data_IF_468285688894
#
_entry.id   IF_468285688894
#
_cell.length_a   1.000
_cell.length_b   1.000
_cell.length_c   1.000
_cell.angle_alpha   90.00
_cell.angle_beta   90.00
_cell.angle_gamma   90.00
#
_symmetry.space_group_name_H-M   'P 1'
#
loop_
_entity.id
_entity.type
_entity.pdbx_description
1 polymer ?
#
# COMPACT_ATOMS: atom_id res chain seq x y z
N UNK A 1 2.50 -14.93 -11.86
CA UNK A 1 4.07 -15.58 -10.84
C UNK A 1 3.53 -13.78 -10.19
N UNK A 2 3.59 -14.50 -8.49
CA UNK A 2 3.70 -13.79 -7.25
C UNK A 2 4.86 -13.45 -7.15
N UNK A 3 5.70 -12.30 -7.68
CA UNK A 3 6.89 -11.57 -6.45
C UNK A 3 6.45 -11.69 -5.42
N UNK A 4 7.33 -12.51 -4.49
CA UNK A 4 7.11 -12.02 -2.94
C UNK A 4 8.41 -10.72 -3.45
N UNK A 5 8.00 -9.60 -3.60
CA UNK A 5 9.24 -8.74 -3.24
C UNK A 5 9.08 -7.85 -1.92
N UNK A 6 9.73 -8.50 -0.93
CA UNK A 6 10.40 -7.80 -0.11
C UNK A 6 10.42 -6.67 0.01
N UNK A 7 10.17 -5.76 0.50
CA UNK A 7 10.88 -4.18 0.77
C UNK A 7 12.28 -4.64 1.45
N UNK A 8 12.75 -3.81 0.89
CA UNK A 8 14.58 -3.44 1.61
C UNK A 8 14.02 -2.76 2.92
N UNK A 9 14.89 -1.88 3.78
CA UNK A 9 14.53 -1.15 4.91
C UNK A 9 13.47 0.43 4.07
N UNK A 10 12.31 0.50 4.85
CA UNK A 10 11.43 1.49 4.69
C UNK A 10 12.14 2.42 5.62
N UNK A 11 12.15 3.52 4.47
CA UNK A 11 12.96 4.37 5.48
C UNK A 11 11.50 5.31 5.35
N UNK A 12 10.77 5.90 5.13
CA UNK A 12 9.44 6.93 4.55
C UNK A 12 8.35 6.72 3.82
N UNK A 13 7.15 7.52 4.04
CA UNK A 13 6.29 7.32 2.85
C UNK A 13 5.59 8.87 2.66
N UNK A 14 5.71 8.97 1.50
CA UNK A 14 5.37 10.29 0.84
C UNK A 14 3.86 10.02 0.50
N UNK A 15 3.12 11.10 0.77
CA UNK A 15 1.67 11.02 0.39
C UNK A 15 1.46 12.56 0.02
N UNK A 16 1.00 13.50 -1.01
CA UNK A 16 0.47 13.85 -1.42
C UNK A 16 -1.25 14.02 -0.94
N UNK A 17 -1.45 15.75 -0.76
CA UNK A 17 -2.68 16.16 -0.01
C UNK A 17 -3.86 15.52 -1.02
N UNK A 18 -3.89 14.91 -1.98
CA UNK A 18 -4.78 14.73 -2.60
C UNK A 18 -4.67 13.21 -2.91
N UNK A 19 -4.24 12.53 -1.95
CA UNK A 19 -3.86 11.04 -1.76
C UNK A 19 -4.85 10.73 -0.44
N UNK A 20 -4.24 11.75 0.56
CA UNK A 20 -3.80 11.63 2.05
C UNK A 20 -5.56 11.67 2.32
N UNK A 21 -6.13 12.50 1.84
CA UNK A 21 -7.73 12.62 2.19
C UNK A 21 -8.39 11.57 1.84
N UNK A 22 -8.36 11.22 0.34
CA UNK A 22 -9.13 10.37 -0.47
C UNK A 22 -9.51 9.13 -0.30
N UNK A 23 -8.43 8.26 0.51
CA UNK A 23 -8.76 7.20 1.31
C UNK A 23 -9.87 7.03 2.63
N UNK A 24 -9.20 8.24 3.54
CA UNK A 24 -10.27 8.53 4.55
C UNK A 24 -11.46 8.67 4.15
N UNK A 25 -12.08 9.37 2.98
CA UNK A 25 -13.21 9.88 2.63
C UNK A 25 -13.79 8.86 2.07
N UNK A 26 -13.48 8.00 1.19
CA UNK A 26 -13.72 7.00 0.74
C UNK A 26 -13.74 5.51 1.38
N UNK A 27 -13.05 5.24 1.77
CA UNK A 27 -12.95 4.01 2.27
C UNK A 27 -12.83 3.89 4.68
N UNK A 28 -12.81 5.35 4.77
CA UNK A 28 -12.58 5.22 6.27
C UNK A 28 -11.38 4.66 6.51
N UNK A 29 -9.73 4.80 5.26
CA UNK A 29 -8.64 4.74 6.01
C UNK A 29 -7.73 5.12 5.80
N UNK A 30 -7.21 5.43 7.19
CA UNK A 30 -5.82 6.61 7.33
C UNK A 30 -4.87 6.27 6.48
N UNK A 31 -4.00 7.44 6.07
CA UNK A 31 -2.72 6.91 5.72
C UNK A 31 -1.72 6.31 6.37
N UNK A 32 -1.58 6.19 7.78
CA UNK A 32 -0.94 5.63 8.60
C UNK A 32 -1.62 4.01 8.61
N UNK A 33 -2.87 4.04 8.20
CA UNK A 33 -3.58 2.67 8.41
C UNK A 33 -3.14 1.36 7.24
N UNK A 34 -2.95 2.59 6.06
CA UNK A 34 -2.25 2.03 4.58
C UNK A 34 -0.58 1.63 4.57
N UNK A 35 -0.16 2.84 5.53
CA UNK A 35 1.20 1.85 5.92
C UNK A 35 0.87 0.84 6.38
N UNK A 36 0.56 0.32 7.28
CA UNK A 36 0.99 -0.76 8.10
C UNK A 36 0.68 -2.16 7.51
N UNK A 37 0.30 -2.06 6.15
CA UNK A 37 0.44 -3.10 5.35
C UNK A 37 1.82 -3.56 4.93
N UNK A 38 3.08 -2.55 4.68
CA UNK A 38 4.37 -3.05 4.84
C UNK A 38 4.85 -3.18 5.67
N UNK A 39 4.29 -3.07 7.39
CA UNK A 39 4.95 -3.42 8.49
C UNK A 39 4.73 -5.11 8.68
N UNK A 40 3.46 -5.30 8.56
CA UNK A 40 2.52 -6.53 8.88
C UNK A 40 2.84 -7.77 7.89
N UNK A 41 2.63 -9.06 8.71
CA UNK A 41 3.08 -10.44 7.86
C UNK A 41 1.72 -10.94 7.63
N UNK A 42 0.66 -11.70 6.91
CA UNK A 42 1.46 -11.92 5.49
C UNK A 42 0.77 -10.61 4.88
N UNK A 43 1.48 -9.75 3.86
CA UNK A 43 1.61 -8.57 2.68
C UNK A 43 1.86 -9.33 1.13
N UNK A 44 1.33 -9.16 0.04
CA UNK A 44 1.59 -9.31 -0.85
C UNK A 44 1.66 -8.51 -1.75
N UNK A 45 2.93 -7.86 -2.76
CA UNK A 45 3.27 -6.67 -3.73
C UNK A 45 2.86 -7.68 -4.95
N UNK A 46 1.71 -7.18 -5.93
CA UNK A 46 1.50 -7.32 -6.96
C UNK A 46 1.80 -5.98 -8.29
N UNK A 47 2.29 -6.55 -9.42
CA UNK A 47 2.65 -5.07 -10.28
C UNK A 47 0.94 -4.80 -10.97
N UNK A 48 0.79 -4.05 -10.77
CA UNK A 48 -0.29 -3.25 -11.68
C UNK A 48 0.08 -2.64 -12.57
N UNK A 49 -0.10 -3.51 -13.54
CA UNK A 49 0.19 -2.94 -14.88
C UNK A 49 -1.05 -2.48 -15.69
N UNK A 50 -2.38 -2.28 -15.16
CA UNK A 50 -3.10 -1.52 -16.15
C UNK A 50 -3.18 0.32 -15.63
N UNK A 51 -2.21 0.35 -14.08
CA UNK A 51 -1.80 1.62 -13.84
C UNK A 51 -0.43 1.91 -14.51
N UNK A 52 0.26 1.02 -14.48
CA UNK A 52 1.60 1.27 -14.94
C UNK A 52 1.94 1.67 -16.36
N UNK A 53 1.21 2.37 -17.06
CA UNK A 53 1.78 2.81 -18.47
C UNK A 53 2.45 4.11 -18.79
N UNK A 54 2.34 4.66 -17.83
CA UNK A 54 3.40 5.79 -17.75
C UNK A 54 4.72 6.06 -16.78
N UNK A 55 4.49 4.57 -15.45
CA UNK A 55 5.01 4.87 -14.48
C UNK A 55 5.15 3.73 -14.22
N UNK A 56 6.18 2.64 -13.50
CA UNK A 56 5.32 1.73 -12.66
C UNK A 56 4.83 2.04 -11.58
N UNK A 57 3.72 1.12 -11.48
CA UNK A 57 3.40 0.99 -10.26
C UNK A 57 2.65 -0.54 -9.41
N UNK A 58 2.75 -0.75 -8.11
CA UNK A 58 2.66 -1.95 -7.22
C UNK A 58 1.17 -1.74 -6.87
N UNK A 59 0.68 -2.78 -6.22
CA UNK A 59 -0.61 -3.08 -5.68
C UNK A 59 -0.34 -3.64 -4.06
N UNK A 60 -0.26 -3.28 -2.92
CA UNK A 60 0.01 -3.69 -1.95
C UNK A 60 -1.20 -4.68 -1.28
N UNK A 61 -1.35 -5.58 -0.91
CA UNK A 61 -2.20 -6.07 -0.14
C UNK A 61 -1.43 -6.70 1.39
N UNK A 62 -2.44 -6.57 2.52
CA UNK A 62 -2.02 -7.21 3.50
C UNK A 62 -3.04 -6.98 4.63
N UNK A 63 -2.43 -7.20 6.09
CA UNK A 63 -3.05 -6.82 6.80
C UNK A 63 -2.93 -5.64 8.15
N UNK A 64 -3.86 -4.28 8.41
CA UNK A 64 -3.65 -3.82 9.41
C UNK A 64 -3.45 -4.06 10.82
N UNK A 65 -3.15 -3.39 11.48
CA UNK A 65 -3.07 -4.17 13.06
C UNK A 65 -4.09 -4.36 13.88
N UNK A 66 -5.44 -3.86 13.31
CA UNK A 66 -6.91 -4.08 14.43
C UNK A 66 -6.91 -5.56 13.03
N UNK A 67 -6.61 -6.08 12.61
CA UNK A 67 -6.78 -6.95 11.78
C UNK A 67 -7.71 -7.28 10.53
N UNK A 68 -7.76 -5.51 9.88
CA UNK A 68 -8.60 -5.60 8.85
C UNK A 68 -7.88 -5.64 7.56
N UNK A 69 -8.14 -6.52 6.98
CA UNK A 69 -7.92 -7.06 5.69
C UNK A 69 -8.69 -6.23 4.32
#
# INVERSE_FOLDING_TARGET
>A
MFVKETFGDINSFDWDDGNRDKNRTKHDVSTGESEQVFFNEPHIILNDFKHSQTEQRFAAFGVTNNGRA
#
